data_IF_506395367011
#
_entry.id   IF_506395367011
#
_cell.length_a   1.000
_cell.length_b   1.000
_cell.length_c   1.000
_cell.angle_alpha   90.00
_cell.angle_beta   90.00
_cell.angle_gamma   90.00
#
_symmetry.space_group_name_H-M   'P 1'
#
loop_
_entity.id
_entity.type
_entity.pdbx_description
1 polymer ?
#
# COMPACT_ATOMS: atom_id res chain seq x y z
N UNK A 1 -17.41 -3.77 22.78
CA UNK A 1 -16.41 -3.18 21.90
C UNK A 1 -17.03 -3.22 20.43
N UNK A 2 -17.87 -4.44 20.34
CA UNK A 2 -18.74 -4.22 18.88
C UNK A 2 -19.69 -3.23 18.43
N UNK A 3 -20.25 -2.81 19.12
CA UNK A 3 -21.28 -1.92 19.54
C UNK A 3 -21.03 -0.47 18.88
N UNK A 4 -19.87 -0.42 19.45
CA UNK A 4 -18.98 1.54 18.66
C UNK A 4 -18.63 1.44 16.97
N UNK A 5 -18.65 0.63 16.56
CA UNK A 5 -18.19 0.41 15.20
C UNK A 5 -19.94 0.15 14.10
N UNK A 6 -20.67 0.13 14.92
CA UNK A 6 -22.64 -0.14 13.73
C UNK A 6 -22.80 1.33 13.56
N UNK A 7 -22.36 2.20 13.95
CA UNK A 7 -22.97 3.44 13.70
C UNK A 7 -21.58 4.49 12.40
N UNK A 8 -20.88 4.07 11.70
CA UNK A 8 -20.35 4.64 11.05
C UNK A 8 -19.92 3.80 9.36
N UNK A 9 -21.07 4.09 8.49
CA UNK A 9 -21.22 3.65 7.42
C UNK A 9 -20.37 4.78 6.52
N UNK A 10 -19.75 4.33 5.04
CA UNK A 10 -19.81 5.36 4.77
C UNK A 10 -20.99 6.38 3.95
N UNK A 11 -20.34 7.38 3.45
CA UNK A 11 -21.28 8.69 3.35
C UNK A 11 -22.09 8.34 2.06
N UNK A 12 -23.31 8.97 2.03
CA UNK A 12 -24.19 8.62 0.86
C UNK A 12 -23.62 9.14 -0.42
N UNK A 13 -24.06 8.50 -1.69
CA UNK A 13 -23.52 8.67 -2.45
C UNK A 13 -24.56 9.52 -3.25
N UNK A 14 -24.77 10.57 -3.88
CA UNK A 14 -25.76 11.34 -4.44
C UNK A 14 -25.55 11.32 -5.84
N UNK A 15 -26.41 11.48 -6.75
CA UNK A 15 -26.76 11.29 -8.39
C UNK A 15 -27.02 12.20 -8.82
N UNK A 16 -27.49 13.29 -9.34
CA UNK A 16 -28.28 14.14 -9.73
C UNK A 16 -28.31 14.36 -11.86
N UNK A 17 -28.29 13.05 -12.13
CA UNK A 17 -28.68 13.23 -13.74
C UNK A 17 -29.90 13.15 -13.85
N UNK A 18 -30.42 13.16 -14.51
CA UNK A 18 -31.66 13.30 -15.40
C UNK A 18 -32.24 14.18 -14.76
N UNK A 19 -32.01 15.64 -14.00
CA UNK A 19 -32.94 16.20 -13.16
C UNK A 19 -33.52 15.85 -12.03
N UNK A 20 -33.04 14.56 -11.42
CA UNK A 20 -33.24 14.07 -10.45
C UNK A 20 -32.44 14.12 -9.02
N UNK A 21 -32.16 13.52 -8.44
CA UNK A 21 -31.58 13.56 -6.98
C UNK A 21 -31.96 11.75 -6.50
N UNK A 22 -30.66 11.39 -6.86
CA UNK A 22 -30.52 9.45 -6.34
C UNK A 22 -29.41 9.42 -5.05
N UNK A 23 -30.26 9.01 -4.27
CA UNK A 23 -29.50 8.93 -2.68
C UNK A 23 -29.23 7.35 -2.86
N UNK A 24 -28.02 6.65 -2.59
CA UNK A 24 -27.83 5.68 -2.07
C UNK A 24 -27.29 5.52 -0.64
N UNK A 25 -27.57 4.81 -0.42
CA UNK A 25 -27.25 4.19 1.62
C UNK A 25 -26.83 3.17 1.42
N UNK A 26 -25.12 3.70 2.07
CA UNK A 26 -24.73 1.75 1.70
C UNK A 26 -25.06 1.55 3.56
N UNK A 27 -26.03 0.36 3.71
CA UNK A 27 -25.96 -0.37 5.18
C UNK A 27 -24.96 -0.99 5.55
N UNK A 28 -23.59 -1.16 5.08
CA UNK A 28 -22.71 -1.39 5.99
C UNK A 28 -21.65 -0.78 5.47
N UNK A 29 -20.79 -1.64 6.58
CA UNK A 29 -19.38 -0.83 6.48
C UNK A 29 -18.43 -1.50 5.09
N UNK A 30 -17.73 -0.63 4.67
CA UNK A 30 -17.32 -0.87 3.47
C UNK A 30 -15.80 -0.70 3.72
N UNK A 31 -15.11 0.36 4.94
CA UNK A 31 -13.70 -0.10 5.03
C UNK A 31 -13.89 0.32 6.69
N UNK A 32 -13.24 -0.52 7.45
CA UNK A 32 -13.62 -0.55 8.60
C UNK A 32 -11.91 0.55 9.42
N UNK A 33 -11.39 1.25 8.42
CA UNK A 33 -10.12 1.50 9.07
C UNK A 33 -10.66 3.12 8.85
N UNK A 34 -12.07 3.42 7.82
CA UNK A 34 -12.53 4.80 7.51
C UNK A 34 -13.11 4.82 9.27
N UNK A 35 -14.40 3.47 9.14
CA UNK A 35 -14.98 4.02 10.73
C UNK A 35 -14.10 4.13 12.03
N UNK A 36 -13.22 3.47 11.71
CA UNK A 36 -11.74 3.75 13.22
C UNK A 36 -11.13 5.20 13.01
N UNK A 37 -11.31 5.85 12.17
CA UNK A 37 -10.54 7.30 12.00
C UNK A 37 -11.94 7.93 12.48
N UNK A 38 -12.39 7.86 12.04
CA UNK A 38 -13.80 8.21 12.43
C UNK A 38 -14.19 8.80 13.66
N UNK A 39 -14.23 7.27 14.76
CA UNK A 39 -14.74 7.14 16.04
C UNK A 39 -13.27 7.95 17.04
N UNK A 40 -12.05 7.63 16.54
CA UNK A 40 -11.29 8.28 17.41
C UNK A 40 -11.13 9.48 16.73
N UNK A 41 -11.38 10.38 15.88
CA UNK A 41 -11.34 11.78 15.76
C UNK A 41 -12.48 11.86 15.67
N UNK A 42 -13.27 12.50 17.01
CA UNK A 42 -14.57 13.72 16.61
C UNK A 42 -14.34 15.50 16.28
N UNK A 43 -13.05 15.51 16.36
CA UNK A 43 -12.79 17.06 15.66
C UNK A 43 -12.40 17.18 14.12
N UNK A 44 -12.70 16.08 13.72
CA UNK A 44 -12.56 15.55 12.31
C UNK A 44 -13.47 16.71 11.25
N UNK A 45 -12.94 17.57 10.78
CA UNK A 45 -14.06 18.30 9.97
C UNK A 45 -14.98 17.03 8.72
N UNK A 46 -16.03 18.15 8.55
CA UNK A 46 -17.16 17.36 7.07
C UNK A 46 -16.05 17.30 6.66
N UNK A 47 -15.04 18.18 5.73
CA UNK A 47 -14.08 17.91 4.66
C UNK A 47 -13.24 16.83 4.93
N UNK A 48 -12.71 16.66 5.48
CA UNK A 48 -11.59 15.71 6.30
C UNK A 48 -12.41 14.35 5.62
N UNK A 49 -13.94 14.12 6.76
CA UNK A 49 -14.67 12.95 6.52
C UNK A 49 -14.97 12.81 4.83
N UNK A 50 -15.29 13.74 4.45
CA UNK A 50 -15.40 13.66 2.46
C UNK A 50 -14.50 12.91 1.72
N UNK A 51 -13.13 13.63 2.45
CA UNK A 51 -12.13 13.64 1.57
C UNK A 51 -11.62 11.98 1.92
N UNK A 52 -11.99 11.23 3.41
CA UNK A 52 -11.75 10.00 3.49
C UNK A 52 -12.51 9.15 2.86
N UNK A 53 -13.86 9.37 3.08
CA UNK A 53 -15.30 8.43 2.39
C UNK A 53 -14.63 8.74 0.43
N UNK A 54 -14.24 9.08 0.05
CA UNK A 54 -13.35 9.14 -1.29
C UNK A 54 -12.34 8.14 -1.51
N UNK A 55 -11.26 8.31 -0.41
CA UNK A 55 -10.33 7.18 -0.11
C UNK A 55 -10.42 5.71 -0.23
N UNK A 56 -11.75 5.44 0.94
CA UNK A 56 -12.40 4.22 1.24
C UNK A 56 -12.84 3.55 -0.23
N UNK A 57 -13.92 3.93 -1.27
CA UNK A 57 -14.16 4.58 -2.17
C UNK A 57 -13.28 4.02 -3.34
N UNK A 58 -12.23 4.60 -3.43
CA UNK A 58 -11.21 4.29 -4.59
C UNK A 58 -11.34 5.32 -5.34
N UNK A 59 -12.41 6.35 -5.10
CA UNK A 59 -11.87 7.88 -5.95
C UNK A 59 -11.69 8.66 -5.89
N UNK A 60 -11.28 9.40 -6.82
CA UNK A 60 -9.98 10.48 -7.45
C UNK A 60 -9.85 11.34 -6.50
N UNK A 61 -8.73 11.76 -5.73
CA UNK A 61 -8.32 12.61 -5.17
C UNK A 61 -7.39 13.68 -5.58
N UNK A 62 -7.59 15.06 -5.84
CA UNK A 62 -7.03 16.06 -5.92
C UNK A 62 -5.35 16.10 -5.30
N UNK A 63 -4.22 16.71 -6.08
CA UNK A 63 -2.96 16.82 -5.41
C UNK A 63 -2.96 17.60 -3.88
N UNK A 64 -4.41 18.89 -3.93
CA UNK A 64 -4.36 19.12 -2.78
C UNK A 64 -5.35 18.52 -2.15
N UNK A 65 -6.33 18.03 -1.88
CA UNK A 65 -6.18 16.96 -1.12
C UNK A 65 -5.75 16.05 -0.18
N UNK A 66 -4.58 15.42 -1.67
CA UNK A 66 -3.85 13.99 -1.04
C UNK A 66 -2.89 15.03 0.03
N UNK A 67 -2.56 16.27 -0.34
CA UNK A 67 -1.46 16.77 0.27
C UNK A 67 -2.30 17.28 2.07
N UNK A 68 -3.67 17.83 2.24
CA UNK A 68 -4.27 18.03 3.40
C UNK A 68 -4.11 16.31 4.05
N UNK A 69 -5.06 15.44 3.41
CA UNK A 69 -4.69 14.21 4.22
C UNK A 69 -3.48 13.99 4.65
N UNK A 70 -2.58 14.04 4.01
CA UNK A 70 -1.10 13.55 4.43
C UNK A 70 -0.48 14.22 5.47
N UNK A 71 -0.54 15.71 4.94
CA UNK A 71 -0.81 16.74 6.20
C UNK A 71 -1.17 16.64 7.80
N UNK A 72 -1.74 15.49 8.30
CA UNK A 72 -2.81 15.37 8.86
C UNK A 72 -2.64 13.81 9.13
N UNK A 73 -1.61 13.14 8.65
CA UNK A 73 -1.47 11.74 8.68
C UNK A 73 -2.54 10.51 8.33
N UNK A 74 -3.87 11.11 8.27
CA UNK A 74 -5.04 10.61 7.87
C UNK A 74 -5.41 9.48 6.57
N UNK A 75 -4.01 9.35 5.82
CA UNK A 75 -3.82 8.41 4.74
C UNK A 75 -2.33 8.19 4.47
N UNK A 76 -2.33 7.31 3.68
CA UNK A 76 -0.78 7.06 3.53
C UNK A 76 -0.90 6.01 1.57
N UNK A 77 0.09 5.75 1.45
CA UNK A 77 0.42 5.59 0.02
C UNK A 77 0.56 6.68 -1.14
N UNK A 78 0.62 5.86 -2.36
CA UNK A 78 1.38 7.20 -3.47
C UNK A 78 -0.11 7.04 -4.63
N UNK A 79 -0.01 8.03 -4.81
CA UNK A 79 -0.69 8.33 -6.39
C UNK A 79 -1.12 7.18 -7.08
N UNK A 80 -2.01 6.31 -7.65
CA UNK A 80 -3.17 6.81 -7.19
C UNK A 80 -3.85 5.70 -6.02
N UNK A 81 -3.04 4.53 -5.54
CA UNK A 81 -2.71 3.82 -4.49
C UNK A 81 -2.75 4.26 -3.21
N UNK A 82 -3.85 5.15 -2.67
CA UNK A 82 -4.16 5.74 -1.04
C UNK A 82 -4.84 4.70 -0.37
N UNK A 83 -4.31 4.57 0.92
CA UNK A 83 -5.09 3.57 2.15
C UNK A 83 -4.97 4.94 3.28
N UNK A 84 -6.64 4.35 4.21
CA UNK A 84 -6.12 4.95 5.70
C UNK A 84 -5.64 4.95 6.32
N UNK A 85 -4.59 6.02 7.06
CA UNK A 85 -3.75 6.18 7.73
C UNK A 85 -3.55 4.94 9.02
N UNK A 86 -2.77 3.71 9.46
CA UNK A 86 -3.22 3.04 11.07
C UNK A 86 -2.74 3.30 12.01
N UNK A 87 -1.24 4.54 12.05
CA UNK A 87 -1.49 5.31 12.90
C UNK A 87 -2.22 5.77 14.06
N UNK A 88 -3.03 6.27 13.59
CA UNK A 88 -4.73 6.73 13.91
C UNK A 88 -5.14 4.97 15.24
N UNK A 89 -4.90 3.77 14.31
CA UNK A 89 -5.67 2.81 14.64
C UNK A 89 -5.17 1.63 16.02
N UNK A 90 -3.89 2.16 16.82
CA UNK A 90 -3.88 1.21 17.84
C UNK A 90 -4.43 0.72 18.69
N UNK A 91 -4.95 -0.08 18.52
CA UNK A 91 -5.82 -0.96 19.43
C UNK A 91 -6.46 -2.29 19.58
N UNK A 92 -6.23 -2.39 18.06
CA UNK A 92 -7.08 -4.16 17.86
C UNK A 92 -6.65 -4.93 17.00
N UNK A 93 -7.09 -6.17 17.22
CA UNK A 93 -6.39 -7.51 16.56
C UNK A 93 -6.10 -7.48 14.81
N UNK A 94 -6.00 -6.44 14.30
CA UNK A 94 -5.96 -6.56 13.10
C UNK A 94 -4.45 -6.36 12.38
N UNK A 95 -3.60 -6.61 13.09
CA UNK A 95 -2.09 -6.12 12.64
C UNK A 95 -1.82 -6.97 11.27
N UNK A 96 -2.18 -8.22 11.38
CA UNK A 96 -1.52 -9.18 9.81
C UNK A 96 -2.29 -8.60 8.95
N UNK A 97 -3.50 -7.88 8.76
CA UNK A 97 -4.09 -7.51 7.45
C UNK A 97 -3.57 -6.36 7.02
N UNK A 98 -3.39 -5.48 7.66
CA UNK A 98 -2.54 -4.42 7.38
C UNK A 98 -0.52 -4.60 7.44
N UNK A 99 -0.25 -5.85 7.62
CA UNK A 99 1.00 -5.65 7.13
C UNK A 99 1.37 -6.41 5.45
N UNK A 100 -0.25 -7.19 5.40
CA UNK A 100 -0.32 -7.98 4.22
C UNK A 100 -0.74 -6.72 3.28
N UNK A 101 -1.52 -5.42 3.71
CA UNK A 101 -2.12 -4.96 2.57
C UNK A 101 -0.79 -3.29 2.18
N UNK A 102 0.11 -2.66 3.19
CA UNK A 102 0.82 -2.32 3.72
C UNK A 102 2.29 -2.60 2.44
N UNK A 103 2.03 -4.42 2.63
CA UNK A 103 3.66 -4.72 2.27
C UNK A 103 4.94 -4.36 2.91
N UNK A 104 5.59 -5.37 3.01
CA UNK A 104 7.16 -5.26 3.83
C UNK A 104 7.56 -4.13 3.35
N UNK A 105 8.53 -3.81 4.26
CA UNK A 105 9.82 -2.77 4.33
C UNK A 105 10.79 -3.36 3.14
N UNK A 106 11.04 -2.14 1.82
CA UNK A 106 12.17 -2.47 1.27
C UNK A 106 13.21 -3.42 1.59
N UNK A 107 13.91 -3.10 3.03
CA UNK A 107 14.99 -3.83 3.64
C UNK A 107 14.84 -5.46 3.64
N UNK A 108 13.41 -6.09 3.89
CA UNK A 108 12.64 -7.12 3.76
C UNK A 108 12.86 -7.72 2.81
N UNK A 109 12.67 -7.35 1.77
CA UNK A 109 12.59 -8.28 -0.15
C UNK A 109 13.80 -8.32 -0.16
N UNK A 110 15.08 -7.11 -0.13
CA UNK A 110 16.37 -7.21 -0.09
C UNK A 110 17.03 -8.37 0.66
N UNK A 111 16.67 -8.55 2.05
CA UNK A 111 17.01 -9.57 2.80
C UNK A 111 16.51 -11.23 2.07
N UNK A 112 15.60 -10.94 1.66
CA UNK A 112 15.02 -12.04 0.73
C UNK A 112 15.70 -12.94 -0.71
N UNK A 113 16.26 -11.62 -0.91
CA UNK A 113 16.52 -11.90 -2.35
C UNK A 113 18.38 -12.31 -1.90
N UNK A 114 19.08 -11.49 -0.78
CA UNK A 114 20.26 -12.31 -0.38
C UNK A 114 19.95 -13.69 0.43
N UNK A 115 19.17 -14.63 0.87
CA UNK A 115 19.18 -15.28 1.49
C UNK A 115 19.36 -16.50 0.10
N UNK A 116 18.37 -16.03 -0.66
CA UNK A 116 18.29 -16.89 -1.73
C UNK A 116 19.81 -17.18 -2.85
N UNK A 117 20.45 -16.06 -2.73
CA UNK A 117 21.83 -15.79 -3.68
C UNK A 117 23.23 -16.37 -2.85
N UNK A 118 22.64 -16.73 -1.06
CA UNK A 118 23.78 -17.16 -0.51
C UNK A 118 23.38 -18.78 0.15
N UNK A 119 21.86 -18.95 -0.60
CA UNK A 119 21.52 -20.58 -0.86
C UNK A 119 21.95 -21.58 -1.88
N UNK A 120 21.82 -20.08 -3.15
CA UNK A 120 21.88 -20.71 -4.38
C UNK A 120 23.37 -20.26 -5.39
N UNK A 121 24.02 -19.43 -4.80
CA UNK A 121 24.93 -18.95 -4.86
C UNK A 121 24.77 -17.77 -5.94
N UNK A 122 23.51 -17.53 -6.78
CA UNK A 122 23.02 -16.56 -7.66
C UNK A 122 21.50 -16.56 -8.04
N UNK A 123 20.84 -15.72 -8.39
CA UNK A 123 19.18 -15.25 -8.71
C UNK A 123 19.29 -14.82 -10.02
N UNK A 124 18.70 -15.31 -11.15
CA UNK A 124 18.27 -14.37 -12.14
C UNK A 124 16.90 -13.49 -12.23
N UNK A 125 16.96 -13.05 -13.25
CA UNK A 125 15.54 -12.16 -13.16
C UNK A 125 14.63 -12.92 -12.77
N UNK A 126 13.85 -14.11 -13.32
CA UNK A 126 13.03 -15.25 -13.43
C UNK A 126 12.90 -15.72 -11.56
N UNK A 127 14.03 -15.73 -11.49
CA UNK A 127 13.87 -16.44 -9.60
C UNK A 127 13.50 -15.50 -8.84
N UNK A 128 13.93 -14.05 -9.22
CA UNK A 128 13.75 -12.96 -8.34
C UNK A 128 12.34 -12.52 -8.30
N UNK A 129 11.90 -12.69 -9.71
CA UNK A 129 10.52 -12.47 -9.86
C UNK A 129 9.08 -13.40 -9.33
N UNK A 130 9.54 -14.56 -9.57
CA UNK A 130 8.96 -15.89 -8.77
C UNK A 130 8.93 -15.94 -7.16
N UNK A 131 10.16 -15.53 -6.60
CA UNK A 131 10.31 -15.31 -4.96
C UNK A 131 9.55 -13.74 -4.43
N UNK A 132 8.96 -13.04 -5.29
CA UNK A 132 8.38 -11.59 -4.70
C UNK A 132 7.63 -11.38 -5.25
N UNK A 133 6.83 -12.06 -6.24
CA UNK A 133 5.63 -11.46 -7.34
C UNK A 133 4.15 -11.61 -6.57
N UNK A 134 4.79 -12.95 -5.24
CA UNK A 134 3.41 -13.59 -4.85
C UNK A 134 3.17 -12.98 -3.24
N UNK A 135 4.23 -12.57 -3.10
CA UNK A 135 4.86 -11.92 -1.98
C UNK A 135 4.57 -10.30 -1.90
N UNK A 136 4.20 -9.42 -2.75
CA UNK A 136 3.86 -8.15 -2.90
C UNK A 136 2.97 -8.08 -2.44
N UNK A 137 2.27 -6.86 -1.86
CA UNK A 137 1.16 -6.90 -1.57
C UNK A 137 -0.10 -6.41 -2.94
N UNK A 138 -1.27 -7.22 -2.68
CA UNK A 138 -1.91 -7.38 -3.36
C UNK A 138 -2.81 -5.86 -4.19
N UNK A 139 -2.39 -4.98 -3.33
CA UNK A 139 -2.91 -3.50 -3.54
C UNK A 139 -1.97 -3.02 -4.96
N UNK A 140 -1.01 -3.40 -5.42
CA UNK A 140 -0.10 -3.03 -6.47
C UNK A 140 -0.22 -3.49 -7.87
N UNK A 141 -0.88 -3.34 -8.88
CA UNK A 141 -1.06 -3.99 -10.21
C UNK A 141 0.10 -4.38 -10.56
N UNK A 142 0.13 -5.16 -11.62
CA UNK A 142 1.31 -6.26 -12.24
C UNK A 142 2.57 -5.54 -12.93
N UNK A 143 1.92 -4.64 -13.02
CA UNK A 143 3.37 -3.45 -13.86
C UNK A 143 4.12 -3.30 -12.91
N UNK A 144 3.29 -2.01 -11.43
CA UNK A 144 3.73 -1.81 -10.27
C UNK A 144 4.27 -2.88 -9.39
N UNK A 145 4.08 -4.02 -9.22
CA UNK A 145 4.79 -5.23 -8.67
C UNK A 145 6.70 -5.56 -9.39
N UNK A 146 5.98 -5.27 -11.15
CA UNK A 146 7.64 -5.52 -11.40
C UNK A 146 8.56 -4.31 -11.13
N UNK A 147 8.11 -3.53 -11.04
CA UNK A 147 8.43 -1.95 -11.17
C UNK A 147 9.52 -2.09 -9.93
N UNK A 148 8.59 -2.24 -8.92
CA UNK A 148 8.82 -2.80 -7.36
C UNK A 148 10.17 -3.27 -7.38
N UNK A 149 10.16 -4.78 -7.97
CA UNK A 149 11.28 -5.58 -8.34
C UNK A 149 12.64 -4.93 -8.45
N UNK A 150 12.39 -4.40 -9.80
CA UNK A 150 13.11 -4.17 -10.36
C UNK A 150 14.31 -2.72 -9.96
N UNK A 151 13.01 -1.65 -9.18
CA UNK A 151 13.48 -0.93 -8.28
C UNK A 151 14.31 -1.64 -7.14
N UNK A 152 14.36 -2.55 -6.61
CA UNK A 152 14.76 -2.98 -5.67
C UNK A 152 16.22 -3.91 -6.06
N UNK A 153 16.03 -4.05 -6.97
CA UNK A 153 17.43 -4.85 -7.51
C UNK A 153 18.51 -3.56 -7.98
N UNK A 154 17.72 -2.88 -8.48
CA UNK A 154 18.62 -1.38 -9.27
C UNK A 154 19.22 -0.79 -7.65
N UNK A 155 18.74 -0.44 -6.10
CA UNK A 155 19.32 -0.38 -5.32
C UNK A 155 20.43 -1.36 -4.59
N UNK A 156 19.83 -2.52 -4.82
CA UNK A 156 21.01 -3.26 -4.22
C UNK A 156 22.01 -3.68 -4.75
N UNK A 157 22.06 -3.40 -5.81
CA UNK A 157 23.54 -3.23 -7.36
C UNK A 157 23.93 -1.90 -7.50
N UNK A 158 23.22 -1.01 -7.23
CA UNK A 158 23.91 0.86 -7.76
C UNK A 158 24.04 1.43 -5.98
N UNK A 159 23.35 0.92 -5.35
CA UNK A 159 23.32 2.40 -4.16
C UNK A 159 24.18 1.42 -3.17
N UNK A 160 23.00 -0.05 -2.54
CA UNK A 160 24.09 -0.47 -1.45
C UNK A 160 25.33 -1.21 -1.50
N UNK A 161 25.28 -1.87 -3.20
CA UNK A 161 26.71 -2.82 -3.63
C UNK A 161 26.78 -3.86 -2.88
N UNK A 162 25.25 -4.34 -1.99
CA UNK A 162 24.93 -5.69 -1.93
C UNK A 162 25.05 -6.70 -2.68
N UNK A 163 24.72 -6.73 -3.57
CA UNK A 163 24.96 -7.97 -5.27
C UNK A 163 25.41 -6.66 -6.55
N UNK A 164 26.02 -8.28 -7.19
CA UNK A 164 26.50 -7.55 -8.54
C UNK A 164 25.76 -8.49 -10.10
N UNK A 165 25.98 -7.39 -11.33
CA UNK A 165 25.60 -8.20 -11.85
C UNK A 165 26.72 -9.20 -12.54
N UNK A 166 27.17 -10.69 -12.46
CA UNK A 166 27.72 -11.20 -13.24
C UNK A 166 27.33 -11.78 -14.44
N UNK A 167 26.25 -12.07 -15.16
CA UNK A 167 25.16 -11.94 -16.64
C UNK A 167 25.54 -11.25 -17.16
N UNK A 168 24.85 -11.05 -18.42
CA UNK A 168 25.01 -10.07 -19.66
C UNK A 168 23.41 -8.91 -18.84
N UNK A 169 23.74 -8.15 -19.64
CA UNK A 169 22.23 -6.88 -19.18
C UNK A 169 21.30 -7.58 -20.00
N UNK A 170 21.06 -8.40 -21.09
CA UNK A 170 19.89 -9.29 -21.38
C UNK A 170 19.65 -10.27 -20.59
N UNK A 171 21.07 -11.12 -20.14
CA UNK A 171 20.67 -12.36 -19.26
C UNK A 171 21.25 -11.94 -17.74
N UNK A 172 20.97 -11.12 -17.09
CA UNK A 172 21.21 -10.78 -15.56
C UNK A 172 21.39 -11.48 -14.94
N UNK A 173 22.40 -11.73 -14.19
CA UNK A 173 22.49 -12.73 -13.28
C UNK A 173 23.56 -12.04 -11.69
N UNK A 174 22.76 -12.26 -10.73
CA UNK A 174 23.13 -11.10 -9.66
C UNK A 174 23.80 -12.22 -8.84
N UNK A 175 24.93 -12.06 -7.99
CA UNK A 175 25.72 -12.82 -7.14
C UNK A 175 25.82 -11.87 -6.31
N UNK A 176 26.54 -12.16 -5.01
CA UNK A 176 26.88 -11.46 -3.72
C UNK A 176 27.92 -10.79 -4.26
N UNK A 177 28.32 -9.38 -3.44
CA UNK A 177 29.16 -8.61 -3.70
C UNK A 177 30.03 -9.13 -2.79
N UNK A 178 32.02 -9.50 -2.81
CA UNK A 178 32.06 -10.32 -2.01
C UNK A 178 33.32 -8.96 -1.39
N UNK A 179 32.67 -7.53 -1.59
CA UNK A 179 33.59 -6.54 -1.11
C UNK A 179 32.50 -5.87 -0.21
N UNK A 180 31.94 -7.08 1.08
CA UNK A 180 32.00 -6.54 2.63
C UNK A 180 31.88 -7.37 3.32
#
# INVERSE_FOLDING_TARGET
>A
MNDILACYFPMPDYDFTGNKVKLTLTGKVLDIDYARVLVRNPELSLEDIILLDKVQKKKELTDADVRQLKGKNLIEGRKPNFHISVSVAEKTEQKADYIKTRGFKDDHYKAMILEYIDKYGSASKEDIDKLLLDILPKILDDKQRKNKVRNLIYAMSKKDFTIKNSGTSRHPKWIRNADQ
#
